data_IF_463249932118
#
_entry.id   IF_463249932118
#
_cell.length_a   1.000
_cell.length_b   1.000
_cell.length_c   1.000
_cell.angle_alpha   90.00
_cell.angle_beta   90.00
_cell.angle_gamma   90.00
#
_symmetry.space_group_name_H-M   'P 1'
#
loop_
_entity.id
_entity.type
_entity.pdbx_description
1 polymer ?
#
# COMPACT_ATOMS: atom_id res chain seq x y z
N UNK A 1 -25.68 5.06 -14.22
CA UNK A 1 -24.06 4.13 -14.74
C UNK A 1 -23.87 3.09 -13.74
N UNK A 2 -24.38 1.95 -14.06
CA UNK A 2 -24.25 0.50 -13.74
C UNK A 2 -23.17 0.16 -13.41
N UNK A 3 -22.31 -0.01 -12.43
CA UNK A 3 -21.17 -0.60 -12.50
C UNK A 3 -21.13 -2.54 -13.23
N UNK A 4 -20.29 -2.61 -13.45
CA UNK A 4 -20.86 -4.34 -14.20
C UNK A 4 -20.81 -5.40 -12.94
N UNK A 5 -21.50 -5.98 -13.12
CA UNK A 5 -21.30 -6.84 -11.85
C UNK A 5 -20.20 -7.87 -11.75
N UNK A 6 -19.60 -7.55 -12.55
CA UNK A 6 -17.78 -8.89 -12.92
C UNK A 6 -16.84 -7.87 -11.86
N UNK A 7 -16.89 -6.56 -12.28
CA UNK A 7 -15.72 -5.64 -11.53
C UNK A 7 -16.38 -5.22 -9.61
N UNK A 8 -18.11 -5.55 -9.64
CA UNK A 8 -18.44 -5.31 -8.29
C UNK A 8 -17.74 -6.95 -7.54
N UNK A 9 -17.94 -8.00 -8.39
CA UNK A 9 -17.62 -9.20 -8.18
C UNK A 9 -16.02 -9.35 -7.33
N UNK A 10 -15.54 -8.48 -8.34
CA UNK A 10 -13.97 -8.78 -8.38
C UNK A 10 -13.23 -7.91 -7.08
N UNK A 11 -14.11 -6.60 -6.98
CA UNK A 11 -13.66 -5.74 -6.22
C UNK A 11 -13.74 -6.06 -4.54
N UNK A 12 -15.26 -6.55 -4.63
CA UNK A 12 -15.51 -7.82 -3.19
C UNK A 12 -14.75 -8.57 -3.04
N UNK A 13 -14.15 -9.56 -4.03
CA UNK A 13 -13.13 -10.65 -3.90
C UNK A 13 -11.64 -10.27 -3.27
N UNK A 14 -11.06 -9.01 -3.48
CA UNK A 14 -10.22 -8.17 -3.25
C UNK A 14 -9.66 -7.74 -2.06
N UNK A 15 -11.30 -6.85 -1.62
CA UNK A 15 -11.31 -6.28 -0.45
C UNK A 15 -11.23 -7.53 0.34
N UNK A 16 -12.30 -8.46 0.38
CA UNK A 16 -12.08 -9.61 1.30
C UNK A 16 -10.79 -10.48 1.28
N UNK A 17 -10.13 -10.25 0.46
CA UNK A 17 -8.72 -11.15 0.58
C UNK A 17 -7.97 -10.69 1.47
N UNK A 18 -7.77 -9.11 0.95
CA UNK A 18 -6.61 -8.13 1.46
C UNK A 18 -6.81 -8.09 2.99
N UNK A 19 -8.66 -8.11 3.39
CA UNK A 19 -8.72 -8.11 4.82
C UNK A 19 -8.49 -9.54 5.36
N UNK A 20 -9.02 -10.42 4.92
CA UNK A 20 -8.35 -11.90 5.89
C UNK A 20 -7.34 -11.92 5.79
N UNK A 21 -5.89 -11.24 4.59
CA UNK A 21 -4.59 -11.66 5.15
C UNK A 21 -4.15 -10.49 5.98
N UNK A 22 -5.35 -9.18 6.55
CA UNK A 22 -4.19 -8.68 7.16
C UNK A 22 -3.58 -7.51 6.67
N UNK A 23 -3.90 -7.16 5.51
CA UNK A 23 -2.54 -6.23 4.75
C UNK A 23 -3.53 -5.07 4.17
N UNK A 24 -2.54 -3.93 4.51
CA UNK A 24 -2.86 -2.41 3.75
C UNK A 24 -2.67 -2.78 2.17
N UNK A 25 -3.58 -2.22 1.21
CA UNK A 25 -3.99 -2.25 -0.01
C UNK A 25 -4.12 -0.64 -0.27
N UNK A 26 -2.85 -0.17 -1.34
CA UNK A 26 -3.44 1.14 -2.22
C UNK A 26 -2.98 1.04 -3.37
N UNK A 27 -3.66 1.75 -4.24
CA UNK A 27 -3.13 2.12 -5.67
C UNK A 27 -2.64 3.32 -6.04
N UNK A 28 -1.62 3.70 -6.31
CA UNK A 28 -0.55 4.74 -6.51
C UNK A 28 -0.49 4.94 -8.53
N UNK A 29 -0.88 6.43 -8.86
CA UNK A 29 -0.03 6.89 -9.84
C UNK A 29 1.34 7.97 -9.74
N UNK A 30 2.28 7.25 -10.51
CA UNK A 30 3.41 8.05 -10.09
C UNK A 30 3.29 9.32 -10.86
N UNK A 31 3.74 10.36 -10.08
CA UNK A 31 4.07 11.94 -10.61
C UNK A 31 5.02 12.56 -11.28
N UNK A 32 5.31 12.39 -12.37
CA UNK A 32 6.86 12.77 -12.78
C UNK A 32 7.01 14.62 -12.99
N UNK A 33 8.13 15.05 -13.16
CA UNK A 33 8.22 16.51 -13.62
C UNK A 33 8.44 16.60 -15.18
N UNK A 34 8.26 17.48 -15.40
CA UNK A 34 8.65 18.29 -17.01
C UNK A 34 10.00 17.14 -17.72
N UNK A 35 10.98 17.22 -16.79
CA UNK A 35 12.57 16.34 -17.29
C UNK A 35 11.93 14.97 -16.86
N UNK A 36 11.16 14.42 -16.55
CA UNK A 36 10.78 13.03 -16.53
C UNK A 36 11.87 12.70 -14.97
N UNK A 37 11.56 12.83 -13.95
CA UNK A 37 12.11 12.39 -12.43
C UNK A 37 10.71 12.59 -11.84
N UNK A 38 10.65 11.64 -10.94
CA UNK A 38 9.41 11.22 -10.14
C UNK A 38 9.94 12.40 -9.30
N UNK A 39 8.53 13.08 -8.48
CA UNK A 39 8.48 14.26 -7.94
C UNK A 39 7.42 13.79 -6.34
N UNK A 40 6.44 12.82 -7.14
CA UNK A 40 5.40 12.51 -5.84
C UNK A 40 4.82 11.22 -6.28
N UNK A 41 3.56 10.85 -5.97
CA UNK A 41 2.48 9.79 -5.91
C UNK A 41 1.30 10.65 -5.59
N UNK A 42 0.36 10.16 -6.09
CA UNK A 42 -0.95 9.84 -5.85
C UNK A 42 -1.69 8.57 -5.53
N UNK A 43 -2.64 9.09 -4.27
CA UNK A 43 -3.63 7.54 -4.16
C UNK A 43 -4.87 7.28 -5.19
N UNK A 44 -4.82 6.73 -5.64
CA UNK A 44 -6.38 6.14 -6.75
C UNK A 44 -7.04 5.06 -5.88
N UNK A 45 -6.62 4.91 -5.12
CA UNK A 45 -7.62 3.75 -4.55
C UNK A 45 -7.24 3.05 -2.85
N UNK A 46 -7.48 2.71 -2.03
CA UNK A 46 -6.94 2.45 -0.48
C UNK A 46 -7.90 1.44 0.17
N UNK A 47 -7.73 0.22 0.86
CA UNK A 47 -8.40 -0.46 1.38
C UNK A 47 -8.53 0.12 3.78
N UNK A 48 -9.30 -0.07 3.41
CA UNK A 48 -9.66 0.45 5.34
C UNK A 48 -8.59 0.06 6.08
N UNK A 49 -7.67 -1.16 5.60
CA UNK A 49 -6.58 -1.42 6.88
C UNK A 49 -5.06 -0.44 5.90
N UNK A 50 -5.18 0.29 4.97
CA UNK A 50 -4.48 0.93 4.49
C UNK A 50 -4.22 2.68 5.59
N UNK A 51 -5.55 2.91 6.30
CA UNK A 51 -5.67 4.13 7.00
C UNK A 51 -5.41 3.22 8.78
N UNK A 52 -6.21 2.06 8.97
CA UNK A 52 -5.25 1.83 9.99
C UNK A 52 -3.67 1.56 10.64
N UNK A 53 -2.85 1.10 9.13
CA UNK A 53 -1.60 0.94 8.94
C UNK A 53 -1.04 2.08 9.36
N UNK A 54 -1.56 3.36 8.38
CA UNK A 54 -0.15 4.41 7.69
C UNK A 54 -1.16 5.37 8.81
N UNK A 55 -2.32 5.14 9.45
CA UNK A 55 -2.52 6.20 9.99
C UNK A 55 -3.58 7.53 9.49
N UNK A 56 -3.10 7.48 7.85
CA UNK A 56 -3.71 8.67 6.77
C UNK A 56 -5.08 8.39 6.46
N UNK A 57 -5.86 9.45 6.66
CA UNK A 57 -7.22 9.44 6.40
C UNK A 57 -7.55 10.67 5.34
N UNK A 58 -8.76 10.28 4.40
CA UNK A 58 -8.96 11.09 2.92
C UNK A 58 -8.06 11.04 2.23
N UNK A 59 -7.16 9.89 1.98
CA UNK A 59 -5.80 9.80 0.89
C UNK A 59 -5.98 10.00 -0.63
N UNK A 60 -7.28 8.96 -0.44
CA UNK A 60 -8.11 8.79 -1.86
C UNK A 60 -7.56 10.54 -3.15
N UNK A 61 -7.13 10.35 -3.67
CA UNK A 61 -6.99 12.00 -4.98
C UNK A 61 -6.17 12.55 -4.10
N UNK A 62 -5.51 12.55 -3.48
CA UNK A 62 -4.15 13.19 -2.69
C UNK A 62 -3.16 12.85 -2.88
N UNK A 63 -1.98 13.37 -2.76
CA UNK A 63 -0.52 13.62 -3.04
C UNK A 63 0.28 12.97 -1.65
N UNK A 64 1.14 12.30 -1.69
CA UNK A 64 2.03 11.69 -0.74
C UNK A 64 2.41 12.55 -0.11
N UNK A 65 3.30 13.68 -0.87
CA UNK A 65 3.98 15.12 0.30
C UNK A 65 2.96 15.91 0.46
N UNK A 66 1.63 15.99 0.11
CA UNK A 66 0.48 16.38 1.09
C UNK A 66 -0.28 15.95 2.25
N UNK A 67 -0.30 14.95 1.82
CA UNK A 67 -0.18 13.91 3.43
C UNK A 67 0.64 14.09 4.21
N UNK A 68 1.76 13.58 3.79
CA UNK A 68 3.16 13.70 4.71
C UNK A 68 4.10 14.37 3.86
N UNK A 69 4.30 15.83 4.38
CA UNK A 69 5.29 16.77 3.63
C UNK A 69 6.81 16.48 4.33
N UNK A 70 6.81 15.57 4.92
CA UNK A 70 8.71 15.59 5.41
C UNK A 70 8.36 13.38 4.87
N UNK A 71 8.06 12.97 3.98
CA UNK A 71 8.28 11.50 3.61
C UNK A 71 9.49 11.69 2.86
N UNK A 72 10.24 10.06 2.90
CA UNK A 72 11.18 10.27 2.84
C UNK A 72 11.44 9.70 1.41
N UNK A 73 12.07 10.17 0.11
CA UNK A 73 11.89 10.76 -0.97
C UNK A 73 12.64 8.92 -1.52
N UNK A 74 12.86 8.25 -0.68
CA UNK A 74 13.15 6.82 -1.18
C UNK A 74 11.74 5.97 -1.34
N UNK A 75 10.34 6.47 -0.78
CA UNK A 75 9.73 5.97 -1.30
C UNK A 75 9.13 6.08 -2.77
N UNK A 76 9.26 7.48 -3.41
CA UNK A 76 8.71 8.08 -4.36
C UNK A 76 9.89 7.66 -5.49
N UNK A 77 11.04 7.01 -5.02
CA UNK A 77 11.92 6.43 -6.25
C UNK A 77 11.76 4.87 -6.39
N UNK A 78 11.72 4.43 -5.52
CA UNK A 78 11.13 2.60 -5.24
C UNK A 78 9.83 2.29 -6.04
N UNK A 79 9.15 3.16 -6.29
CA UNK A 79 7.48 2.95 -6.26
C UNK A 79 7.57 3.34 -8.22
N UNK A 80 8.41 4.49 -8.61
CA UNK A 80 8.95 5.14 -9.54
C UNK A 80 9.66 3.86 -10.42
N UNK A 81 10.34 3.20 -9.77
CA UNK A 81 11.32 2.57 -10.30
C UNK A 81 10.53 1.21 -10.87
N UNK A 82 9.19 0.96 -9.90
CA UNK A 82 8.45 -0.60 -10.22
C UNK A 82 7.32 -0.37 -11.20
N UNK A 83 7.01 0.84 -11.34
CA UNK A 83 6.18 1.45 -12.35
C UNK A 83 6.80 1.56 -14.21
N UNK A 84 8.34 1.85 -14.18
CA UNK A 84 9.71 1.98 -15.32
C UNK A 84 9.96 0.79 -15.94
N UNK A 85 9.96 -0.14 -14.39
CA UNK A 85 10.64 -1.22 -14.69
C UNK A 85 9.68 -2.80 -15.28
N UNK A 86 8.83 -2.14 -14.89
CA UNK A 86 7.14 -3.20 -14.79
C UNK A 86 7.73 -4.77 -14.14
N UNK A 87 8.34 -4.27 -13.31
CA UNK A 87 9.13 -5.39 -12.15
C UNK A 87 8.66 -4.93 -10.71
N UNK A 88 8.08 -6.28 -9.97
CA UNK A 88 7.41 -6.13 -8.63
C UNK A 88 8.90 -6.37 -8.16
N UNK A 89 8.66 -5.37 -6.77
CA UNK A 89 9.45 -5.25 -5.45
C UNK A 89 9.22 -6.08 -4.18
N UNK A 90 9.71 -6.60 -3.81
CA UNK A 90 9.25 -6.33 -1.73
C UNK A 90 10.65 -6.31 -0.98
N UNK A 91 10.29 -5.46 -0.20
CA UNK A 91 11.25 -4.75 0.93
C UNK A 91 10.69 -4.51 2.42
N UNK A 92 11.34 -4.50 3.42
CA UNK A 92 11.01 -4.04 4.48
C UNK A 92 11.55 -2.30 4.69
N UNK A 93 10.99 -1.63 4.99
CA UNK A 93 11.45 0.05 5.42
C UNK A 93 10.70 0.57 6.21
N UNK A 94 11.74 1.46 6.88
CA UNK A 94 11.73 2.20 7.90
C UNK A 94 10.89 3.29 7.74
N UNK A 95 9.65 4.07 7.43
CA UNK A 95 9.43 5.27 7.66
C UNK A 95 9.42 6.24 8.84
N UNK A 96 10.39 6.71 8.90
CA UNK A 96 10.45 7.68 10.11
C UNK A 96 9.27 8.44 10.29
N UNK A 97 8.76 9.10 9.23
CA UNK A 97 7.79 10.46 9.25
C UNK A 97 6.47 9.79 9.51
N UNK A 98 6.27 8.33 9.59
CA UNK A 98 5.18 7.78 10.16
C UNK A 98 5.62 6.57 11.65
N UNK A 99 6.51 6.91 11.72
CA UNK A 99 7.28 6.07 13.05
C UNK A 99 7.03 5.01 12.71
N UNK A 100 7.17 4.22 11.90
CA UNK A 100 6.34 2.54 11.56
C UNK A 100 7.66 1.70 10.75
N UNK A 101 7.40 0.65 10.61
CA UNK A 101 8.14 -0.35 9.78
C UNK A 101 7.28 -1.27 8.96
N UNK A 102 7.20 -1.04 7.58
CA UNK A 102 6.50 -1.21 6.50
C UNK A 102 7.24 -3.02 5.74
N UNK A 103 6.41 -3.94 6.37
CA UNK A 103 6.86 -5.01 5.16
C UNK A 103 5.85 -4.77 4.00
N UNK A 104 6.35 -4.38 2.51
CA UNK A 104 5.45 -4.01 1.69
C UNK A 104 6.10 -5.01 0.42
N UNK A 105 4.85 -5.09 -0.88
CA UNK A 105 5.07 -5.54 -1.70
C UNK A 105 4.41 -4.61 -3.05
N UNK A 106 5.38 -4.33 -3.65
CA UNK A 106 4.86 -3.44 -4.84
C UNK A 106 4.94 -4.23 -6.39
N UNK A 107 3.85 -3.33 -7.23
CA UNK A 107 3.84 -4.32 -8.56
C UNK A 107 3.17 -3.51 -9.31
N UNK A 108 3.84 -3.51 -10.49
CA UNK A 108 2.92 -2.69 -12.05
C UNK A 108 1.91 -2.90 -11.96
N UNK A 109 0.90 -1.86 -12.19
CA UNK A 109 -0.47 -2.37 -12.46
C UNK A 109 -1.06 -1.46 -14.02
N UNK A 110 -1.62 -2.03 -14.64
CA UNK A 110 -2.11 -2.08 -16.54
C UNK A 110 -0.89 -1.25 -17.05
N UNK A 111 -1.07 -0.91 -18.27
CA UNK A 111 0.43 -0.81 -19.24
C UNK A 111 1.30 0.36 -18.34
N UNK A 112 1.97 0.78 -18.92
CA UNK A 112 3.63 1.31 -18.47
C UNK A 112 3.19 3.13 -18.43
N UNK A 113 2.61 3.22 -19.21
CA UNK A 113 2.10 4.53 -19.61
C UNK A 113 1.18 5.00 -18.73
N UNK A 114 0.54 4.20 -17.84
CA UNK A 114 -0.14 4.55 -17.01
C UNK A 114 0.41 5.31 -15.29
N UNK A 115 1.69 4.56 -15.50
CA UNK A 115 2.27 4.84 -14.01
C UNK A 115 1.52 4.48 -12.72
N UNK A 116 0.90 3.02 -12.75
CA UNK A 116 0.75 2.84 -11.77
C UNK A 116 0.96 1.38 -11.08
N UNK A 117 1.07 1.27 -9.91
CA UNK A 117 1.99 0.89 -9.01
C UNK A 117 0.99 0.16 -7.87
N UNK A 118 0.38 -1.07 -7.55
CA UNK A 118 -0.50 -1.42 -6.74
C UNK A 118 0.73 -1.89 -5.65
N UNK A 119 0.33 -1.29 -4.23
CA UNK A 119 0.83 -1.52 -2.95
C UNK A 119 0.13 -2.91 -1.96
N UNK A 120 0.55 -3.88 -1.58
CA UNK A 120 0.01 -4.79 -0.42
C UNK A 120 1.46 -4.42 0.74
N UNK A 121 1.02 -4.33 1.82
CA UNK A 121 1.81 -3.83 2.82
C UNK A 121 1.11 -4.20 4.46
N UNK A 122 1.91 -4.62 5.37
CA UNK A 122 1.99 -4.29 6.58
C UNK A 122 2.70 -3.73 7.52
N UNK A 123 2.47 -3.25 9.00
CA UNK A 123 2.75 -2.92 9.73
C UNK A 123 3.81 -4.04 10.32
N UNK A 124 4.96 -3.91 10.85
CA UNK A 124 5.65 -5.14 11.35
C UNK A 124 5.37 -5.04 13.01
N UNK A 125 5.00 -3.65 13.46
CA UNK A 125 5.17 -2.89 14.52
C UNK A 125 3.62 -3.55 15.48
N UNK A 126 2.81 -4.14 14.59
CA UNK A 126 1.16 -4.80 15.05
C UNK A 126 1.36 -5.92 14.92
N UNK A 127 2.45 -6.48 14.03
CA UNK A 127 2.48 -8.02 14.07
C UNK A 127 3.13 -8.81 14.99
N UNK A 128 4.38 -8.24 15.50
CA UNK A 128 4.82 -8.80 17.17
C UNK A 128 3.71 -9.08 18.34
N UNK A 129 3.11 -7.98 18.19
CA UNK A 129 1.49 -8.18 19.64
C UNK A 129 0.62 -9.47 19.11
N UNK A 130 0.54 -10.01 18.33
CA UNK A 130 -0.14 -11.11 17.61
C UNK A 130 0.34 -12.22 17.39
N UNK A 131 1.94 -12.42 17.20
CA UNK A 131 2.38 -13.25 17.35
C UNK A 131 2.29 -14.38 18.85
N UNK A 132 2.59 -13.21 19.81
CA UNK A 132 2.56 -13.65 21.52
C UNK A 132 1.10 -14.51 21.55
N UNK A 133 0.17 -13.72 21.16
CA UNK A 133 -1.49 -13.99 21.60
C UNK A 133 -1.71 -15.43 20.50
N UNK A 134 -1.18 -15.83 19.52
CA UNK A 134 -1.83 -17.16 18.80
C UNK A 134 -0.78 -18.18 19.68
N UNK A 135 0.18 -17.60 20.02
CA UNK A 135 1.04 -19.27 21.20
C UNK A 135 -0.08 -19.71 22.61
N UNK A 136 -0.36 -18.70 23.11
CA UNK A 136 -1.12 -18.68 24.46
C UNK A 136 -2.65 -19.81 24.05
N UNK A 137 -2.83 -19.32 23.05
CA UNK A 137 -4.59 -19.94 22.84
C UNK A 137 -4.39 -21.48 22.58
N UNK A 138 -3.28 -22.12 22.45
CA UNK A 138 -3.16 -23.52 21.83
C UNK A 138 -2.80 -24.33 23.45
N UNK A 139 -2.61 -23.57 24.87
CA UNK A 139 -2.23 -24.48 26.08
C UNK A 139 -3.34 -24.31 27.00
N UNK A 140 -4.37 -24.32 26.64
CA UNK A 140 -5.65 -24.18 27.41
C UNK A 140 -6.73 -24.54 27.01
N UNK A 141 -6.73 -26.30 26.29
CA UNK A 141 -7.71 -26.95 26.31
C UNK A 141 -6.70 -28.22 26.81
N UNK A 142 -6.47 -28.50 27.97
CA UNK A 142 -6.67 -29.80 28.88
C UNK A 142 -8.01 -30.12 28.80
#
# INVERSE_FOLDING_TARGET
>A
MTVPLDVVAKERGYSALTSALDMGYCLLQIEYDDVGRPVDYRFIDTNPLFELHTGLHDAIGRSALELVPDLEGFWIERYAQVAESGKSSRFVQRSRAMNRDFEVHAFPVGPEQDRMVGLLFKDLKESRTRSVAKRIACFSRK
#
